data_IF_378365301516
#
_entry.id   IF_378365301516
#
_cell.length_a   1.000
_cell.length_b   1.000
_cell.length_c   1.000
_cell.angle_alpha   90.00
_cell.angle_beta   90.00
_cell.angle_gamma   90.00
#
_symmetry.space_group_name_H-M   'P 1'
#
loop_
_entity.id
_entity.type
_entity.pdbx_description
1 polymer ?
#
# COMPACT_ATOMS: atom_id res chain seq x y z
N UNK A 1 30.58 -57.20 -1.11
CA UNK A 1 30.00 -56.58 -1.81
C UNK A 1 28.99 -55.82 -1.13
N UNK A 2 28.99 -54.41 -0.66
CA UNK A 2 27.66 -53.54 -0.17
C UNK A 2 27.84 -52.00 -1.15
N UNK A 3 26.82 -52.22 -1.76
CA UNK A 3 26.53 -50.97 -2.61
C UNK A 3 25.58 -50.48 -1.43
N UNK A 4 25.65 -49.10 -0.92
CA UNK A 4 24.47 -48.84 -0.44
C UNK A 4 24.46 -47.66 -1.63
N UNK A 5 22.99 -47.72 -1.71
CA UNK A 5 21.79 -46.47 -2.26
C UNK A 5 22.14 -45.24 -1.89
N UNK A 6 22.49 -44.10 -2.61
CA UNK A 6 22.32 -42.88 -1.63
C UNK A 6 21.09 -42.11 -1.94
N UNK A 7 19.98 -42.32 -1.21
CA UNK A 7 18.99 -41.59 -1.30
C UNK A 7 19.00 -39.54 -1.53
N UNK A 8 18.76 -38.97 -3.21
CA UNK A 8 19.38 -37.93 -3.02
C UNK A 8 17.76 -37.29 -2.82
N UNK A 9 17.77 -36.79 -1.68
CA UNK A 9 16.28 -36.24 -1.39
C UNK A 9 16.04 -34.66 -2.35
N UNK A 10 15.35 -34.50 -3.09
CA UNK A 10 15.11 -33.64 -3.69
C UNK A 10 14.29 -32.69 -3.45
N UNK A 11 14.93 -31.75 -2.51
CA UNK A 11 13.94 -30.65 -1.85
C UNK A 11 13.50 -29.95 -2.71
N UNK A 12 12.01 -29.55 -2.74
CA UNK A 12 11.35 -28.79 -3.67
C UNK A 12 11.70 -27.70 -2.52
N UNK A 13 12.45 -26.18 -3.06
CA UNK A 13 12.48 -25.27 -3.02
C UNK A 13 10.67 -24.67 -3.21
N UNK A 14 10.52 -24.45 -2.17
CA UNK A 14 8.86 -23.99 -2.22
C UNK A 14 9.70 -22.16 -1.72
N UNK A 15 10.21 -21.24 -3.01
CA UNK A 15 10.37 -20.25 -2.78
C UNK A 15 8.96 -19.67 -2.33
N UNK A 16 9.15 -18.89 -1.68
CA UNK A 16 7.94 -17.64 -1.03
C UNK A 16 7.77 -16.12 -2.50
N UNK A 17 6.18 -16.91 -3.24
CA UNK A 17 5.99 -15.78 -4.04
C UNK A 17 6.24 -14.26 -3.20
N UNK A 18 7.14 -13.71 -3.34
CA UNK A 18 7.17 -12.59 -3.37
C UNK A 18 6.18 -12.04 -4.31
N UNK A 19 4.94 -11.27 -3.36
CA UNK A 19 4.18 -10.33 -4.15
C UNK A 19 4.41 -9.33 -4.62
N UNK A 20 4.68 -8.95 -6.15
CA UNK A 20 5.34 -7.77 -6.37
C UNK A 20 4.37 -6.60 -6.25
N UNK A 21 5.21 -5.28 -5.52
CA UNK A 21 3.69 -4.33 -5.22
C UNK A 21 3.30 -3.18 -6.31
N UNK A 22 2.53 -3.36 -6.72
CA UNK A 22 2.20 -2.90 -8.12
C UNK A 22 1.98 -1.36 -8.14
N UNK A 23 2.58 -0.89 -7.09
CA UNK A 23 3.14 0.70 -7.06
C UNK A 23 3.06 1.49 -5.21
N UNK A 24 2.93 2.38 -4.91
CA UNK A 24 3.28 3.06 -3.86
C UNK A 24 1.85 4.27 -4.12
N UNK A 25 1.89 4.81 -2.50
CA UNK A 25 0.88 5.54 -2.16
C UNK A 25 2.49 6.36 -0.84
N UNK A 26 2.36 7.72 -1.36
CA UNK A 26 2.83 8.54 -0.09
C UNK A 26 2.27 9.41 -0.18
N UNK A 27 1.99 9.57 1.17
CA UNK A 27 1.26 10.65 1.69
C UNK A 27 2.18 11.68 2.38
N UNK A 28 1.98 12.63 2.61
CA UNK A 28 2.79 13.89 3.15
C UNK A 28 1.37 15.23 3.81
N UNK A 29 1.45 15.05 5.03
CA UNK A 29 0.77 15.55 5.74
C UNK A 29 1.78 17.24 5.76
N UNK A 30 1.02 18.30 6.57
CA UNK A 30 1.54 19.51 7.08
C UNK A 30 1.63 20.10 7.75
N UNK A 31 2.72 19.06 8.81
CA UNK A 31 3.84 19.02 9.45
C UNK A 31 5.41 18.22 9.15
N UNK A 32 4.78 17.84 7.60
CA UNK A 32 6.13 17.23 6.95
C UNK A 32 6.11 15.83 7.25
N UNK A 33 5.07 15.09 8.22
CA UNK A 33 4.86 13.96 8.28
C UNK A 33 4.97 13.05 7.17
N UNK A 34 5.80 12.05 6.86
CA UNK A 34 5.00 11.32 6.00
C UNK A 34 4.62 9.61 6.22
N UNK A 35 4.13 8.88 5.07
CA UNK A 35 3.82 7.84 5.61
C UNK A 35 4.00 7.45 3.93
N UNK A 36 4.54 6.06 3.65
CA UNK A 36 4.17 5.18 2.42
C UNK A 36 4.01 3.72 2.43
N UNK A 37 3.01 3.16 2.03
CA UNK A 37 2.35 2.40 1.48
C UNK A 37 2.13 1.81 0.38
N UNK A 38 2.27 0.27 0.36
CA UNK A 38 2.32 -0.61 -1.27
C UNK A 38 0.96 0.06 -1.42
N UNK A 39 0.28 -0.07 -2.65
CA UNK A 39 -0.61 -0.26 -3.45
C UNK A 39 -0.74 -2.02 -3.25
N UNK A 40 -2.26 -2.50 -2.12
CA UNK A 40 -2.56 -3.56 -2.01
C UNK A 40 -4.39 -3.23 -1.88
N UNK A 41 -5.07 -4.55 -2.16
CA UNK A 41 -6.28 -4.14 -1.94
C UNK A 41 -6.57 -4.20 -0.73
N UNK A 42 -5.76 -3.98 0.32
CA UNK A 42 -5.91 -4.64 2.10
C UNK A 42 -6.59 -3.22 2.02
N UNK A 43 -7.05 -3.11 3.68
CA UNK A 43 -6.97 -1.73 4.25
C UNK A 43 -5.72 -1.31 4.72
N UNK A 44 -5.60 -0.05 4.65
CA UNK A 44 -3.99 0.29 5.51
C UNK A 44 -4.38 1.22 6.23
N UNK A 45 -4.30 1.22 7.91
CA UNK A 45 -3.98 2.40 8.89
C UNK A 45 -3.02 3.15 8.81
N UNK A 46 -2.90 4.53 8.54
CA UNK A 46 -2.28 5.68 9.08
C UNK A 46 -2.07 5.67 10.42
N UNK A 47 -0.49 6.14 10.77
CA UNK A 47 -0.48 6.36 12.00
C UNK A 47 -1.13 7.64 12.89
N UNK A 48 -0.59 8.68 11.75
CA UNK A 48 -1.07 10.35 11.96
C UNK A 48 -2.39 10.53 11.39
N UNK A 49 -3.57 10.52 12.01
CA UNK A 49 -4.43 10.51 11.13
C UNK A 49 -5.19 12.13 11.44
N UNK A 50 -4.35 12.60 12.91
CA UNK A 50 -5.23 14.17 13.18
C UNK A 50 -4.68 15.20 12.66
N UNK A 51 -3.28 14.92 11.79
CA UNK A 51 -2.72 15.75 11.00
C UNK A 51 -3.27 15.80 9.58
N UNK A 52 -3.66 17.37 8.71
CA UNK A 52 -4.41 17.13 7.64
C UNK A 52 -3.20 16.94 6.47
N UNK A 53 -3.77 16.60 5.50
CA UNK A 53 -3.17 15.72 4.81
C UNK A 53 -2.96 17.19 3.88
N UNK A 54 -1.19 17.16 3.10
CA UNK A 54 -0.99 18.30 2.17
C UNK A 54 -0.87 17.86 1.26
N UNK A 55 -0.27 16.70 0.65
CA UNK A 55 0.06 16.22 -0.58
C UNK A 55 -0.48 14.57 -0.67
N UNK A 56 -0.94 13.96 -1.59
CA UNK A 56 -0.81 12.60 -2.08
C UNK A 56 -0.39 12.10 -3.09
N UNK A 57 0.66 11.54 -3.26
CA UNK A 57 1.19 11.18 -4.48
C UNK A 57 1.09 9.22 -5.08
N UNK A 58 0.67 8.98 -5.49
CA UNK A 58 0.01 7.78 -5.83
C UNK A 58 0.87 7.08 -7.37
N UNK A 59 2.03 6.24 -6.84
CA UNK A 59 2.63 5.90 -8.34
C UNK A 59 2.35 4.45 -8.60
N UNK A 60 1.74 4.38 -9.70
CA UNK A 60 1.43 2.98 -10.30
C UNK A 60 2.89 2.16 -11.54
N UNK A 61 2.43 0.72 -11.62
CA UNK A 61 3.35 0.28 -12.14
C UNK A 61 2.50 -0.45 -13.34
N UNK A 62 1.05 -0.29 -12.87
CA UNK A 62 -0.16 -0.75 -13.63
C UNK A 62 -0.95 0.47 -14.02
N UNK A 63 -2.11 0.50 -15.31
CA UNK A 63 -2.67 1.65 -15.89
C UNK A 63 -4.10 1.38 -14.84
N UNK A 64 -4.55 2.31 -14.71
CA UNK A 64 -5.80 2.59 -13.61
C UNK A 64 -6.26 2.25 -12.07
N UNK A 65 -5.34 2.65 -11.47
CA UNK A 65 -5.11 1.80 -9.51
C UNK A 65 -5.58 3.36 -9.38
N UNK A 66 -7.06 2.57 -8.56
CA UNK A 66 -7.96 4.17 -7.61
C UNK A 66 -7.61 3.48 -6.53
N UNK A 67 -7.29 4.59 -5.61
CA UNK A 67 -7.71 4.74 -3.98
C UNK A 67 -8.49 5.33 -3.40
N UNK A 68 -8.69 4.77 -2.23
CA UNK A 68 -10.03 5.29 -1.68
C UNK A 68 -9.42 5.86 -0.20
N UNK A 69 -9.15 7.08 -0.19
CA UNK A 69 -8.82 7.05 1.28
C UNK A 69 -10.04 7.46 2.41
N UNK A 70 -9.85 7.72 3.42
CA UNK A 70 -11.08 7.42 4.63
C UNK A 70 -10.91 7.88 5.64
N UNK A 71 -11.54 9.05 6.51
CA UNK A 71 -10.75 9.94 7.43
C UNK A 71 -10.80 9.39 8.89
N UNK A 72 -11.51 8.15 9.04
CA UNK A 72 -11.38 7.21 9.91
C UNK A 72 -10.12 6.18 9.83
N UNK A 73 -10.12 4.89 10.89
CA UNK A 73 -9.00 3.87 10.67
C UNK A 73 -10.20 2.77 9.85
N UNK A 74 -9.21 1.41 9.85
CA UNK A 74 -9.85 0.28 9.13
C UNK A 74 -11.07 0.79 7.19
N UNK A 75 -10.66 1.64 7.05
CA UNK A 75 -11.65 1.90 6.32
C UNK A 75 -13.13 2.64 6.23
N UNK A 76 -12.92 3.11 7.30
CA UNK A 76 -14.68 3.67 7.82
C UNK A 76 -15.02 4.74 7.53
N UNK A 77 -16.02 5.66 7.98
CA UNK A 77 -16.30 6.86 7.74
C UNK A 77 -16.49 7.75 6.74
N UNK A 78 -16.11 8.95 6.02
CA UNK A 78 -16.39 10.06 5.05
C UNK A 78 -14.98 9.33 3.68
N UNK A 79 -15.19 9.18 2.86
CA UNK A 79 -13.90 9.02 1.84
C UNK A 79 -13.66 9.83 0.83
N UNK A 80 -12.40 10.23 0.14
CA UNK A 80 -12.59 10.72 -1.02
C UNK A 80 -11.50 9.64 -1.92
N UNK A 81 -11.67 9.40 -3.36
CA UNK A 81 -11.57 8.49 -4.33
C UNK A 81 -10.77 9.19 -5.36
N UNK A 82 -9.24 9.10 -5.53
CA UNK A 82 -8.29 9.60 -6.32
C UNK A 82 -7.71 8.22 -7.54
N UNK A 83 -7.18 9.25 -8.18
CA UNK A 83 -6.62 8.07 -9.53
C UNK A 83 -5.07 8.61 -9.03
N UNK A 84 -4.28 7.49 -9.73
CA UNK A 84 -3.11 8.04 -9.99
C UNK A 84 -2.64 8.69 -10.37
N UNK A 85 -1.19 9.61 -9.55
CA UNK A 85 -0.69 10.90 -9.78
C UNK A 85 -0.32 11.81 -8.55
N UNK A 86 0.14 13.56 -8.50
CA UNK A 86 0.43 14.10 -7.66
C UNK A 86 -1.40 14.94 -7.04
N UNK A 87 -1.46 15.03 -6.08
CA UNK A 87 -2.74 15.76 -5.61
C UNK A 87 -2.41 16.90 -4.36
N UNK A 88 -2.51 17.52 -4.56
CA UNK A 88 -2.26 18.60 -3.54
C UNK A 88 -3.80 19.35 -3.25
N UNK A 89 -3.75 19.10 -1.63
CA UNK A 89 -5.04 19.56 -0.90
C UNK A 89 -4.76 21.45 -0.45
N UNK A 90 -5.67 22.32 -0.84
CA UNK A 90 -5.52 23.43 -0.46
C UNK A 90 -6.58 23.72 0.54
N UNK A 91 -7.49 22.81 0.92
CA UNK A 91 -8.46 22.63 1.83
C UNK A 91 -7.86 21.69 3.20
N UNK A 92 -7.89 21.76 4.51
CA UNK A 92 -7.90 20.32 5.63
C UNK A 92 -8.74 19.00 4.86
N UNK A 93 -8.14 18.19 4.45
CA UNK A 93 -7.98 16.75 3.95
C UNK A 93 -7.59 16.16 5.57
N UNK A 94 -8.27 15.11 6.19
CA UNK A 94 -7.77 13.87 6.92
C UNK A 94 -7.86 12.67 6.52
N UNK A 95 -6.81 12.03 6.53
CA UNK A 95 -6.63 10.76 6.21
C UNK A 95 -6.55 9.63 7.17
N UNK A 96 -7.46 8.70 7.97
CA UNK A 96 -7.00 7.97 8.67
C UNK A 96 -6.68 6.35 8.16
N UNK A 97 -7.11 6.21 7.30
CA UNK A 97 -7.03 4.47 6.06
C UNK A 97 -7.06 4.99 4.47
N UNK A 98 -6.83 3.89 3.85
CA UNK A 98 -6.67 3.99 2.58
C UNK A 98 -7.10 1.99 2.05
N UNK A 99 -7.24 2.12 0.82
CA UNK A 99 -7.78 0.94 0.16
C UNK A 99 -7.50 1.50 -0.96
N UNK A 100 -6.57 0.93 -2.04
CA UNK A 100 -6.55 0.61 -3.47
C UNK A 100 -7.21 -0.56 -4.19
N UNK A 101 -7.84 -0.15 -5.32
CA UNK A 101 -8.15 -0.95 -6.52
C UNK A 101 -7.59 -0.80 -7.93
N UNK A 102 -6.91 -2.00 -7.87
CA UNK A 102 -6.12 -2.04 -9.26
C UNK A 102 -6.92 -3.02 -10.31
#
# INVERSE_FOLDING_TARGET
MKFSLALVSLGLCIAPAIAQSIGQVHIITENDAWDESPLSGECYTFGNSNVPVKEIDIKEETPHVRCIFFAEGDCQGASLTLKDGDHKFRRRFYAGSMKCLA
#
